data_IF_840105156323
#
_entry.id   IF_840105156323
#
_cell.length_a   1.000
_cell.length_b   1.000
_cell.length_c   1.000
_cell.angle_alpha   90.00
_cell.angle_beta   90.00
_cell.angle_gamma   90.00
#
_symmetry.space_group_name_H-M   'P 1'
#
loop_
_entity.id
_entity.type
_entity.pdbx_description
1 polymer ?
#
# COMPACT_ATOMS: atom_id res chain seq x y z
N UNK A 1 -14.77 -12.63 -0.25
CA UNK A 1 -14.57 -11.71 1.08
C UNK A 1 -12.94 -11.45 0.51
N UNK A 2 -12.88 -9.87 0.67
CA UNK A 2 -11.81 -9.42 0.44
C UNK A 2 -10.57 -10.07 1.72
N UNK A 3 -9.55 -10.53 1.03
CA UNK A 3 -7.95 -10.99 2.14
C UNK A 3 -8.04 -10.12 3.02
N UNK A 4 -8.15 -9.09 3.00
CA UNK A 4 -8.16 -7.62 4.19
C UNK A 4 -8.98 -6.88 4.26
N UNK A 5 -9.36 -6.43 5.43
CA UNK A 5 -10.46 -5.86 5.79
C UNK A 5 -9.62 -4.41 5.53
N UNK A 6 -10.28 -2.94 5.62
CA UNK A 6 -10.19 -1.76 5.64
C UNK A 6 -9.28 -1.43 6.78
N UNK A 7 -9.81 -2.14 8.07
CA UNK A 7 -8.92 -1.60 8.96
C UNK A 7 -7.76 -2.48 9.11
N UNK A 8 -7.42 -3.81 8.88
CA UNK A 8 -5.99 -4.51 8.93
C UNK A 8 -4.96 -3.64 7.69
N UNK A 9 -5.50 -3.06 6.98
CA UNK A 9 -5.03 -2.68 5.81
C UNK A 9 -4.20 -1.02 6.84
N UNK A 10 -5.20 -0.32 7.22
CA UNK A 10 -4.56 1.11 7.58
C UNK A 10 -3.91 0.73 8.78
N UNK A 11 -4.04 -0.47 10.00
CA UNK A 11 -3.02 -1.06 11.21
C UNK A 11 -1.74 -1.32 10.19
N UNK A 12 -1.80 -1.94 9.06
CA UNK A 12 -0.53 -2.31 8.27
C UNK A 12 0.35 -1.38 7.88
N UNK A 13 -0.39 0.55 7.35
CA UNK A 13 -0.05 1.25 7.07
C UNK A 13 0.45 2.40 8.22
N UNK A 14 0.19 2.28 8.94
CA UNK A 14 0.58 2.51 10.73
C UNK A 14 1.50 1.76 11.44
N UNK A 15 1.82 0.91 11.02
CA UNK A 15 3.27 0.55 11.41
C UNK A 15 4.35 0.39 10.89
N UNK A 16 4.20 1.14 9.59
CA UNK A 16 5.20 1.60 8.69
C UNK A 16 5.45 3.07 8.89
N UNK A 17 4.42 3.66 8.96
CA UNK A 17 4.58 5.64 8.86
C UNK A 17 4.79 5.51 10.09
N UNK A 18 6.33 5.75 10.30
CA UNK A 18 6.46 5.45 12.03
C UNK A 18 6.65 7.20 12.07
N UNK A 19 7.00 8.41 11.31
CA UNK A 19 6.66 9.64 11.39
C UNK A 19 5.18 10.43 11.67
N UNK A 20 4.49 9.50 11.17
CA UNK A 20 2.83 10.28 11.29
C UNK A 20 2.68 10.83 9.85
N UNK A 21 3.63 11.22 9.16
CA UNK A 21 3.11 12.07 7.79
C UNK A 21 2.38 11.76 6.69
N UNK A 22 1.81 10.41 7.23
CA UNK A 22 0.24 10.07 6.53
C UNK A 22 0.79 9.30 4.83
N UNK A 23 2.33 9.63 4.92
CA UNK A 23 2.03 8.76 3.68
C UNK A 23 3.72 8.01 3.88
N UNK A 24 3.46 6.99 2.35
CA UNK A 24 4.65 5.65 2.63
C UNK A 24 5.34 5.85 1.17
N UNK A 25 7.02 5.78 1.17
CA UNK A 25 7.24 6.21 -0.07
C UNK A 25 7.19 5.13 -1.33
N UNK A 26 7.56 5.22 -2.44
CA UNK A 26 7.04 4.10 -3.21
C UNK A 26 7.66 2.83 -3.18
N UNK A 27 8.93 2.89 -2.69
CA UNK A 27 9.93 2.14 -2.43
C UNK A 27 9.75 1.51 -0.78
N UNK A 28 9.05 1.55 -0.53
CA UNK A 28 8.54 0.76 1.12
C UNK A 28 7.49 0.23 1.04
N UNK A 29 6.55 0.48 0.01
CA UNK A 29 5.24 -0.16 -0.53
C UNK A 29 5.27 -1.57 -0.36
N UNK A 30 5.93 -1.96 -1.30
CA UNK A 30 7.22 -3.40 -1.58
C UNK A 30 7.42 -4.19 -0.05
N UNK A 31 7.98 -3.26 0.39
CA UNK A 31 8.49 -4.13 1.74
C UNK A 31 7.52 -4.10 2.54
N UNK A 32 6.69 -3.69 2.55
CA UNK A 32 5.26 -3.53 3.57
C UNK A 32 4.79 -4.85 2.85
N UNK A 33 3.98 -5.21 1.93
CA UNK A 33 3.57 -5.98 1.36
C UNK A 33 4.13 -7.19 1.73
N UNK A 34 5.21 -7.50 1.47
CA UNK A 34 5.64 -9.06 1.43
C UNK A 34 6.29 -8.99 3.15
N UNK A 35 6.40 -8.28 4.18
CA UNK A 35 6.67 -8.16 5.61
C UNK A 35 5.17 -8.63 6.10
N UNK A 36 4.01 -8.18 5.61
CA UNK A 36 3.10 -8.65 5.72
C UNK A 36 2.33 -9.83 5.13
N UNK A 37 3.13 -10.57 4.04
CA UNK A 37 2.93 -11.94 4.21
C UNK A 37 1.70 -11.55 2.79
N UNK A 38 1.29 -10.32 2.24
CA UNK A 38 1.54 -9.95 0.76
C UNK A 38 2.30 -10.25 -0.34
N UNK A 39 2.73 -11.64 -0.60
CA UNK A 39 3.51 -11.48 -2.10
C UNK A 39 2.69 -11.18 -3.28
N UNK A 40 3.08 -9.98 -3.55
CA UNK A 40 2.87 -9.28 -4.93
C UNK A 40 4.21 -9.21 -6.09
N UNK A 41 3.92 -9.61 -7.33
CA UNK A 41 4.72 -9.58 -7.93
C UNK A 41 5.07 -8.14 -8.38
N UNK A 42 6.59 -7.99 -8.33
CA UNK A 42 7.16 -6.32 -8.64
C UNK A 42 6.41 -5.48 -9.86
N UNK A 43 5.98 -5.78 -11.12
CA UNK A 43 5.27 -5.82 -12.02
C UNK A 43 3.66 -5.48 -11.55
N UNK A 44 3.13 -6.19 -10.64
CA UNK A 44 1.78 -5.62 -10.45
C UNK A 44 1.57 -4.35 -9.46
N UNK A 45 2.71 -4.58 -8.25
CA UNK A 45 2.76 -3.21 -7.45
C UNK A 45 3.16 -1.87 -8.42
N UNK A 46 4.24 -2.08 -9.38
CA UNK A 46 4.33 -1.01 -10.29
C UNK A 46 3.04 -0.61 -10.72
N UNK A 47 2.50 -1.79 -11.67
CA UNK A 47 1.33 -1.17 -12.66
C UNK A 47 -0.02 -0.49 -11.94
N UNK A 48 0.03 -0.81 -10.28
CA UNK A 48 -1.14 -0.29 -9.45
C UNK A 48 -0.37 1.01 -8.88
N UNK A 49 0.99 1.16 -8.93
CA UNK A 49 1.54 2.56 -8.08
C UNK A 49 1.22 3.36 -8.83
N UNK A 50 1.58 3.28 -10.43
CA UNK A 50 1.10 4.44 -11.35
C UNK A 50 -0.07 4.92 -11.53
N UNK A 51 -1.06 4.33 -10.99
CA UNK A 51 -2.64 4.04 -11.29
C UNK A 51 -3.27 4.95 -9.64
N UNK A 52 -2.26 4.63 -8.45
CA UNK A 52 -2.81 5.26 -7.21
C UNK A 52 -1.89 6.18 -6.48
N UNK A 53 -0.92 6.53 -7.06
CA UNK A 53 -0.23 7.71 -6.75
C UNK A 53 -0.55 8.52 -7.85
N UNK A 54 -1.93 8.74 -7.05
CA UNK A 54 -2.64 10.20 -8.11
C UNK A 54 -1.68 11.81 -7.84
N UNK A 55 -1.52 11.72 -7.02
CA UNK A 55 -0.85 12.69 -6.50
C UNK A 55 0.68 13.47 -7.21
N UNK A 56 1.29 12.22 -7.75
CA UNK A 56 2.40 12.21 -8.92
C UNK A 56 3.88 12.45 -7.76
N UNK A 57 3.87 12.80 -6.29
CA UNK A 57 4.38 12.84 -5.71
C UNK A 57 5.70 11.73 -4.89
N UNK A 58 5.14 10.78 -5.37
CA UNK A 58 6.40 9.34 -5.02
C UNK A 58 5.63 9.17 -3.70
N UNK A 59 4.99 9.28 -2.91
CA UNK A 59 4.35 8.83 -2.08
C UNK A 59 2.77 7.80 -2.02
N UNK A 60 2.24 7.11 -1.27
CA UNK A 60 1.01 6.67 -1.20
C UNK A 60 0.56 7.31 0.38
N UNK A 61 -0.66 8.33 0.05
CA UNK A 61 -1.09 8.40 1.03
C UNK A 61 -2.16 6.93 1.80
N UNK A 62 -2.25 7.48 2.83
CA UNK A 62 -3.46 5.69 3.46
C UNK A 62 -4.24 5.60 2.59
N UNK A 63 -5.47 6.09 1.93
CA UNK A 63 -6.70 6.03 1.46
C UNK A 63 -6.19 5.05 -0.08
N UNK A 64 -4.90 5.53 -0.46
CA UNK A 64 -4.46 5.53 -1.64
C UNK A 64 -3.95 3.54 -1.53
N UNK A 65 -3.11 3.45 -0.63
CA UNK A 65 -2.49 2.19 -0.55
C UNK A 65 -3.40 1.21 -0.17
N UNK A 66 -5.10 1.56 0.87
CA UNK A 66 -6.06 0.96 1.44
C UNK A 66 -6.18 0.51 -0.46
N UNK A 67 -6.77 1.20 -0.76
CA UNK A 67 -7.25 0.90 -2.66
C UNK A 67 -6.30 0.01 -3.57
N UNK A 68 -4.97 0.01 -3.24
CA UNK A 68 -4.12 -0.58 -3.70
C UNK A 68 -4.27 -1.91 -3.42
N UNK A 69 -4.37 -1.99 -1.94
CA UNK A 69 -4.20 -3.68 -1.56
C UNK A 69 -5.87 -4.50 -1.74
N UNK A 70 -6.70 -3.31 -1.81
CA UNK A 70 -7.94 -4.26 -1.66
C UNK A 70 -7.94 -4.32 -3.89
N UNK A 71 -7.34 -3.93 -4.20
CA UNK A 71 -7.90 -4.44 -6.01
C UNK A 71 -6.81 -5.36 -6.03
N UNK A 72 -5.53 -5.00 -5.29
CA UNK A 72 -3.86 -6.94 -5.31
C UNK A 72 -5.07 -7.99 -4.55
N UNK A 73 -5.65 -7.75 -3.82
CA UNK A 73 -6.63 -8.92 -2.82
C UNK A 73 -7.75 -9.17 -2.65
N UNK A 74 -8.79 -9.00 -3.82
CA UNK A 74 -10.10 -9.33 -3.89
C UNK A 74 -10.84 -9.96 -3.16
#
# INVERSE_FOLDING_TARGET
>A
MPKYSKQQVEDIFHAQDRNHDGKMFNSEVMITLKKNGMNVEPADVKKHMAKFDASGDGYLQIDEFVNLVMALFP
#
